data_IF_313288740181
#
_entry.id   IF_313288740181
#
_cell.length_a   1.000
_cell.length_b   1.000
_cell.length_c   1.000
_cell.angle_alpha   90.00
_cell.angle_beta   90.00
_cell.angle_gamma   90.00
#
_symmetry.space_group_name_H-M   'P 1'
#
loop_
_entity.id
_entity.type
_entity.pdbx_description
1 polymer ?
#
# COMPACT_ATOMS: atom_id res chain seq x y z
N UNK A 1 -3.48 23.27 -5.63
CA UNK A 1 -5.24 23.04 -5.84
C UNK A 1 -5.32 22.48 -7.05
N UNK A 2 -5.03 23.98 -7.98
CA UNK A 2 -5.15 24.27 -9.76
C UNK A 2 -4.68 22.90 -10.35
N UNK A 3 -4.15 21.61 -9.70
CA UNK A 3 -3.31 20.56 -9.94
C UNK A 3 -4.27 19.55 -10.12
N UNK A 4 -5.39 19.66 -9.01
CA UNK A 4 -6.31 18.94 -9.12
C UNK A 4 -7.72 19.14 -10.31
N UNK A 5 -7.23 20.21 -11.39
CA UNK A 5 -8.35 20.69 -12.34
C UNK A 5 -9.64 19.81 -12.62
N UNK A 6 -10.75 20.35 -11.80
CA UNK A 6 -11.40 19.74 -12.22
C UNK A 6 -11.98 18.99 -13.40
N UNK A 7 -11.54 19.83 -14.43
CA UNK A 7 -11.86 19.14 -15.96
C UNK A 7 -11.62 17.85 -16.16
N UNK A 8 -11.01 17.09 -15.98
CA UNK A 8 -10.19 15.60 -16.15
C UNK A 8 -11.43 14.59 -15.12
N UNK A 9 -12.04 15.60 -14.26
CA UNK A 9 -12.82 14.22 -13.57
C UNK A 9 -14.17 14.72 -13.79
N UNK A 10 -14.25 15.76 -14.77
CA UNK A 10 -15.77 15.96 -15.31
C UNK A 10 -16.45 15.34 -16.22
N UNK A 11 -17.73 14.89 -16.08
CA UNK A 11 -18.20 14.06 -16.93
C UNK A 11 -17.96 14.47 -18.63
N UNK A 12 -18.05 13.52 -19.20
CA UNK A 12 -17.48 14.50 -20.90
C UNK A 12 -18.02 15.33 -21.84
N UNK A 13 -18.87 15.85 -21.35
CA UNK A 13 -19.56 17.37 -21.79
C UNK A 13 -18.77 18.28 -20.80
N UNK A 14 -18.48 18.09 -20.05
CA UNK A 14 -17.17 19.42 -19.39
C UNK A 14 -15.99 19.72 -20.07
N UNK A 15 -15.33 20.46 -20.10
CA UNK A 15 -14.03 21.35 -20.49
C UNK A 15 -13.46 20.13 -19.44
N UNK A 16 -12.55 19.49 -20.27
CA UNK A 16 -11.48 18.76 -20.18
C UNK A 16 -10.52 20.06 -19.72
N UNK A 17 -9.48 19.75 -18.86
CA UNK A 17 -8.30 20.73 -18.47
C UNK A 17 -7.28 20.60 -19.55
N UNK A 18 -6.67 21.01 -19.78
CA UNK A 18 -5.15 20.78 -20.39
C UNK A 18 -4.07 19.50 -19.69
N UNK A 19 -3.90 18.55 -20.96
CA UNK A 19 -3.82 17.02 -19.89
C UNK A 19 -2.07 17.63 -19.21
N UNK A 20 -1.79 18.32 -19.64
CA UNK A 20 -0.23 19.18 -19.06
C UNK A 20 -0.65 19.68 -17.55
N UNK A 21 -1.48 19.67 -17.04
CA UNK A 21 -1.71 20.04 -15.47
C UNK A 21 -2.47 19.03 -14.89
N UNK A 22 -2.93 17.94 -15.65
CA UNK A 22 -3.38 16.84 -14.34
C UNK A 22 -2.40 15.48 -14.93
N UNK A 23 -1.78 15.59 -15.79
CA UNK A 23 -1.06 14.44 -16.84
C UNK A 23 -2.13 13.58 -17.57
N UNK A 24 -3.06 12.63 -16.38
CA UNK A 24 -3.72 11.75 -17.34
C UNK A 24 -5.35 12.03 -16.28
N UNK A 25 -6.28 12.07 -17.33
CA UNK A 25 -7.42 12.38 -16.73
C UNK A 25 -7.87 11.19 -16.13
N UNK A 26 -8.15 11.67 -14.68
CA UNK A 26 -9.00 10.24 -13.54
C UNK A 26 -10.49 10.97 -13.76
N UNK A 27 -11.31 9.49 -14.30
CA UNK A 27 -12.81 9.58 -14.06
C UNK A 27 -13.48 9.30 -13.01
N UNK A 28 -12.33 9.85 -12.20
CA UNK A 28 -13.22 9.74 -10.73
C UNK A 28 -14.15 11.08 -10.69
N UNK A 29 -15.28 10.96 -10.29
CA UNK A 29 -16.39 12.15 -10.31
C UNK A 29 -16.23 12.04 -9.03
N UNK A 30 -15.84 13.36 -8.02
CA UNK A 30 -15.85 13.39 -6.86
C UNK A 30 -16.92 13.94 -6.44
N UNK A 31 -17.97 14.44 -7.27
CA UNK A 31 -19.57 14.93 -7.39
C UNK A 31 -20.61 13.61 -6.22
N UNK A 32 -20.33 12.77 -6.94
CA UNK A 32 -21.38 11.64 -6.65
C UNK A 32 -21.05 10.80 -5.40
N UNK A 33 -19.54 10.50 -5.32
CA UNK A 33 -19.15 9.65 -3.94
C UNK A 33 -18.16 10.04 -3.45
N UNK A 34 -16.86 10.98 -4.03
CA UNK A 34 -16.33 11.56 -2.58
C UNK A 34 -15.96 12.87 -2.87
N UNK A 35 -16.23 14.03 -2.17
CA UNK A 35 -15.89 15.22 -2.29
C UNK A 35 -14.15 15.17 -2.28
N UNK A 36 -13.81 16.30 -3.18
CA UNK A 36 -12.72 16.87 -3.17
C UNK A 36 -12.47 17.50 -2.35
N UNK A 37 -11.73 17.37 -1.17
CA UNK A 37 -11.46 18.05 -0.23
C UNK A 37 -10.60 18.99 -0.57
N UNK A 38 -9.77 19.66 -0.69
CA UNK A 38 -8.91 20.51 -0.81
C UNK A 38 -7.76 20.91 0.78
N UNK A 39 -6.18 21.44 0.17
CA UNK A 39 -5.75 21.88 1.33
C UNK A 39 -4.66 20.14 2.25
N UNK A 40 -4.40 20.77 2.77
CA UNK A 40 -3.46 19.65 3.97
C UNK A 40 -3.97 19.48 4.75
N UNK A 41 -4.82 18.09 4.50
CA UNK A 41 -5.96 17.32 5.52
C UNK A 41 -5.48 16.60 6.26
N UNK A 42 -4.03 15.92 6.17
CA UNK A 42 -3.51 14.85 7.05
C UNK A 42 -2.08 15.49 7.55
N UNK A 43 -1.32 14.86 8.81
CA UNK A 43 -0.54 15.36 9.35
C UNK A 43 0.76 15.17 8.56
N UNK A 44 1.67 16.50 8.26
CA UNK A 44 2.95 16.58 7.48
C UNK A 44 3.75 15.98 8.80
N UNK A 45 4.93 15.10 8.51
CA UNK A 45 6.08 14.08 8.81
C UNK A 45 7.26 14.68 7.90
N UNK A 46 8.17 15.28 8.60
CA UNK A 46 9.42 15.21 8.21
C UNK A 46 10.64 14.40 9.08
N UNK A 47 11.18 13.74 8.25
CA UNK A 47 11.96 12.55 8.79
C UNK A 47 13.27 13.09 8.23
N UNK A 48 14.03 12.85 9.18
CA UNK A 48 15.69 12.61 9.07
C UNK A 48 16.15 11.38 8.91
N UNK A 49 17.06 11.12 8.13
CA UNK A 49 17.63 10.03 7.80
C UNK A 49 19.23 10.09 7.70
N UNK A 50 19.87 9.31 8.02
CA UNK A 50 21.35 9.06 7.82
C UNK A 50 22.28 9.21 6.10
N UNK A 51 22.87 9.26 5.88
CA UNK A 51 23.18 8.50 4.45
C UNK A 51 22.95 7.38 3.88
N UNK A 52 22.89 6.03 4.90
CA UNK A 52 22.50 4.96 4.52
C UNK A 52 21.34 4.69 5.37
N UNK A 53 20.06 4.43 4.79
CA UNK A 53 18.86 4.08 5.89
C UNK A 53 18.15 3.20 5.29
N UNK A 54 16.98 3.09 5.67
CA UNK A 54 15.53 1.90 5.34
C UNK A 54 14.76 3.05 4.84
N UNK A 55 14.53 2.56 3.66
CA UNK A 55 13.38 3.42 2.87
C UNK A 55 11.96 3.23 3.27
N UNK A 56 11.31 4.05 3.85
CA UNK A 56 10.02 4.10 3.86
C UNK A 56 9.03 3.59 2.52
N UNK A 57 8.03 3.04 2.57
CA UNK A 57 6.92 2.61 1.38
C UNK A 57 6.41 4.24 0.78
N UNK A 58 7.00 3.98 -0.61
CA UNK A 58 6.23 5.08 -1.27
C UNK A 58 6.38 6.26 -1.09
N UNK A 59 7.86 6.22 -0.73
CA UNK A 59 8.51 7.82 -0.66
C UNK A 59 9.17 8.96 -1.97
N UNK A 60 8.21 9.76 -1.95
CA UNK A 60 8.02 10.44 -3.10
C UNK A 60 7.64 9.24 -4.65
N UNK A 61 8.09 10.10 -5.51
CA UNK A 61 7.78 9.63 -6.66
C UNK A 61 9.02 8.59 -6.63
N UNK A 62 10.04 8.10 -5.70
CA UNK A 62 11.22 7.09 -6.01
C UNK A 62 10.36 5.39 -6.36
N UNK A 63 9.02 5.37 -5.40
CA UNK A 63 8.28 4.32 -5.47
C UNK A 63 9.37 3.16 -5.04
N UNK A 64 9.70 3.58 -3.40
CA UNK A 64 10.85 2.47 -2.42
C UNK A 64 9.50 1.80 -2.03
N UNK A 65 9.87 0.47 -1.47
CA UNK A 65 9.37 -0.37 -1.15
C UNK A 65 9.01 -0.32 0.77
N UNK A 66 10.03 -0.26 1.29
CA UNK A 66 10.36 0.13 2.62
C UNK A 66 10.41 -1.62 2.91
N UNK A 67 9.63 -1.55 4.35
CA UNK A 67 9.42 -3.14 4.75
C UNK A 67 8.43 -3.89 4.92
N UNK A 68 9.01 -4.97 4.49
CA UNK A 68 7.57 -6.18 4.49
C UNK A 68 8.24 -7.43 5.35
N UNK A 69 7.15 -7.68 5.83
CA UNK A 69 7.22 -8.68 6.76
C UNK A 69 5.61 -9.52 6.18
N UNK A 70 6.73 -11.08 6.51
CA UNK A 70 5.36 -11.96 6.11
C UNK A 70 5.70 -13.33 6.82
N UNK A 71 4.86 -14.18 7.05
CA UNK A 71 4.85 -15.56 7.61
C UNK A 71 4.84 -16.72 6.12
N UNK A 72 5.05 -17.72 5.84
CA UNK A 72 5.09 -18.43 5.59
C UNK A 72 5.69 -20.07 5.88
N UNK A 73 5.26 -21.32 5.24
CA UNK A 73 5.70 -22.48 5.88
C UNK A 73 4.46 -22.81 7.81
N UNK A 74 3.04 -21.97 6.84
CA UNK A 74 2.68 -22.45 8.69
C UNK A 74 2.13 -24.02 8.87
N UNK A 75 2.99 -24.26 10.42
CA UNK A 75 2.57 -25.85 10.86
C UNK A 75 1.18 -24.96 12.07
N UNK A 76 -0.28 -25.32 11.69
CA UNK A 76 -1.02 -24.65 12.61
C UNK A 76 -1.23 -25.82 13.95
N UNK A 77 -0.84 -27.22 13.64
CA UNK A 77 -1.08 -28.24 14.94
C UNK A 77 0.24 -27.84 16.05
N UNK A 78 1.49 -27.05 15.57
CA UNK A 78 2.39 -26.57 16.56
C UNK A 78 2.07 -25.16 16.90
N UNK A 79 1.75 -24.60 16.14
CA UNK A 79 1.36 -23.11 16.04
C UNK A 79 2.73 -22.65 15.69
N UNK A 80 3.01 -22.87 14.33
CA UNK A 80 4.95 -22.18 13.90
C UNK A 80 4.85 -21.81 12.71
N UNK A 81 5.43 -20.78 12.10
CA UNK A 81 5.72 -20.15 11.35
C UNK A 81 7.16 -19.82 10.58
N UNK A 82 7.70 -19.64 9.67
CA UNK A 82 8.90 -19.04 9.46
C UNK A 82 8.32 -17.86 9.20
N UNK A 83 9.31 -16.97 9.55
CA UNK A 83 9.28 -15.12 9.47
C UNK A 83 10.29 -15.08 8.10
N UNK A 84 9.91 -14.30 7.45
CA UNK A 84 10.75 -13.35 6.23
C UNK A 84 10.50 -12.33 6.59
N UNK A 85 11.51 -10.96 6.47
CA UNK A 85 11.58 -9.73 6.40
C UNK A 85 12.65 -9.01 5.17
N UNK A 86 11.83 -8.17 4.35
CA UNK A 86 12.90 -7.68 3.16
C UNK A 86 12.81 -6.33 3.43
N UNK A 87 13.78 -5.57 3.72
CA UNK A 87 14.00 -4.30 3.78
C UNK A 87 14.72 -3.66 2.64
N UNK A 88 14.16 -2.53 1.96
CA UNK A 88 14.68 -1.68 1.45
C UNK A 88 15.51 -0.77 1.70
N UNK A 89 17.49 -0.74 1.43
CA UNK A 89 17.83 0.30 1.92
C UNK A 89 18.25 1.05 0.85
N UNK A 90 18.52 2.76 1.04
CA UNK A 90 19.52 3.46 0.37
C UNK A 90 21.05 3.97 0.91
N UNK A 91 21.73 4.28 -0.23
CA UNK A 91 22.83 4.25 0.44
C UNK A 91 23.19 5.92 -0.41
N UNK A 92 22.89 6.56 0.09
CA UNK A 92 22.87 7.97 -0.16
C UNK A 92 24.71 8.61 -0.29
N UNK A 93 25.46 7.71 0.36
CA UNK A 93 26.99 8.15 0.45
C UNK A 93 27.86 7.86 -0.55
N UNK A 94 28.97 7.94 -0.37
CA UNK A 94 29.71 7.64 -2.17
C UNK A 94 30.21 6.48 -2.07
N UNK A 95 30.49 5.78 -0.99
CA UNK A 95 30.94 4.24 -1.28
C UNK A 95 29.97 3.48 -0.97
N UNK A 96 30.37 1.93 -0.87
CA UNK A 96 29.82 0.50 -0.12
C UNK A 96 30.19 0.84 1.12
N UNK A 97 28.97 0.26 2.10
CA UNK A 97 29.26 -0.20 3.25
C UNK A 97 28.21 -1.42 3.23
N UNK A 98 28.82 -2.25 4.62
CA UNK A 98 28.56 -3.14 5.09
C UNK A 98 27.19 -3.21 5.63
N UNK A 99 25.45 -3.46 5.07
CA UNK A 99 24.94 -3.14 5.71
C UNK A 99 24.03 -4.80 6.37
N UNK A 100 23.33 -4.72 7.67
CA UNK A 100 22.86 -5.46 8.24
C UNK A 100 21.83 -5.29 8.84
N UNK A 101 20.47 -6.05 8.97
CA UNK A 101 19.23 -6.30 9.51
C UNK A 101 19.36 -7.14 11.14
N UNK A 102 19.16 -6.46 11.99
CA UNK A 102 18.14 -6.79 13.03
C UNK A 102 16.77 -6.83 12.98
N UNK A 103 15.92 -7.86 13.70
CA UNK A 103 14.67 -7.89 14.00
C UNK A 103 14.33 -8.11 15.01
N UNK A 104 13.46 -7.32 15.87
CA UNK A 104 13.23 -7.66 17.26
C UNK A 104 11.71 -7.69 17.33
N UNK A 105 10.85 -8.73 17.26
CA UNK A 105 9.38 -9.55 17.10
C UNK A 105 8.98 -9.21 18.65
N UNK A 106 8.10 -8.14 18.63
CA UNK A 106 7.30 -8.31 20.10
C UNK A 106 6.15 -8.89 20.42
N UNK A 107 5.55 -9.06 21.29
CA UNK A 107 4.09 -9.44 21.46
C UNK A 107 3.41 -7.95 22.29
N UNK A 108 1.92 -7.84 22.00
CA UNK A 108 1.44 -7.17 22.21
C UNK A 108 1.51 -6.01 23.96
N UNK A 109 2.39 -6.92 25.01
CA UNK A 109 2.52 -6.33 25.75
C UNK A 109 4.08 -6.33 26.36
N UNK A 110 4.68 -5.75 24.85
CA UNK A 110 5.80 -5.58 24.45
C UNK A 110 6.74 -6.50 25.18
N UNK A 111 6.59 -7.86 25.34
CA UNK A 111 7.79 -9.00 25.47
C UNK A 111 8.35 -9.20 24.09
N UNK A 112 9.51 -9.58 24.41
CA UNK A 112 10.32 -10.11 23.02
C UNK A 112 9.73 -11.26 22.99
N UNK A 113 8.84 -11.69 21.44
CA UNK A 113 8.79 -12.87 21.10
C UNK A 113 9.92 -13.63 20.25
N UNK A 114 10.91 -12.93 19.69
CA UNK A 114 12.25 -13.10 18.89
C UNK A 114 12.95 -12.33 18.50
N UNK A 115 13.96 -12.86 18.45
CA UNK A 115 15.43 -11.78 17.79
C UNK A 115 16.03 -12.52 16.95
N UNK A 116 15.96 -11.98 16.05
CA UNK A 116 16.95 -12.72 14.47
C UNK A 116 17.72 -11.75 13.22
N UNK A 117 18.56 -11.89 13.23
CA UNK A 117 19.68 -11.23 11.94
C UNK A 117 19.57 -11.32 10.95
N UNK A 118 19.36 -10.56 10.30
CA UNK A 118 19.90 -10.77 8.27
C UNK A 118 21.37 -11.20 8.02
N UNK A 119 21.45 -12.09 6.84
CA UNK A 119 22.86 -11.93 6.75
C UNK A 119 23.69 -10.43 6.21
N UNK A 120 24.75 -9.92 6.49
CA UNK A 120 25.63 -8.49 6.02
C UNK A 120 25.39 -8.65 4.42
N UNK A 121 25.04 -7.69 3.90
CA UNK A 121 25.33 -7.63 2.51
C UNK A 121 25.73 -6.44 2.11
N UNK A 122 26.11 -6.07 1.06
CA UNK A 122 26.65 -5.17 0.43
C UNK A 122 25.76 -3.54 0.04
N UNK A 123 25.40 -2.70 -0.06
CA UNK A 123 24.77 -1.65 0.15
C UNK A 123 25.85 -0.60 -1.03
N UNK A 124 25.35 -0.96 -1.87
CA UNK A 124 26.09 0.08 -3.02
C UNK A 124 25.51 1.71 -2.88
N UNK A 125 26.56 2.45 -3.26
CA UNK A 125 25.99 3.79 -3.46
C UNK A 125 24.98 3.97 -4.24
N UNK A 126 23.52 4.47 -4.02
CA UNK A 126 22.54 4.82 -4.85
C UNK A 126 22.77 6.25 -5.20
N UNK A 127 23.68 7.20 -5.13
CA UNK A 127 23.53 8.47 -5.33
C UNK A 127 22.16 9.31 -4.82
N UNK A 128 22.11 10.49 -4.80
CA UNK A 128 21.24 11.44 -4.28
C UNK A 128 20.29 11.19 -5.13
N UNK A 129 19.25 10.92 -3.86
CA UNK A 129 17.27 10.56 -4.96
C UNK A 129 17.08 11.93 -5.27
N UNK A 130 17.34 11.90 -6.71
CA UNK A 130 16.17 13.03 -6.97
C UNK A 130 15.19 12.57 -7.55
N UNK A 131 13.84 13.50 -6.85
CA UNK A 131 12.39 12.68 -7.53
C UNK A 131 12.55 12.51 -8.81
N UNK A 132 12.08 11.69 -9.87
CA UNK A 132 11.98 12.02 -11.30
C UNK A 132 10.90 13.27 -11.61
N UNK A 133 10.87 14.23 -11.77
CA UNK A 133 9.88 15.06 -12.53
C UNK A 133 9.15 14.52 -13.23
N UNK A 134 8.37 13.12 -13.60
CA UNK A 134 7.82 12.64 -14.48
C UNK A 134 6.47 13.70 -14.62
N UNK A 135 6.45 14.39 -15.02
CA UNK A 135 5.72 15.43 -15.78
C UNK A 135 5.20 14.41 -17.14
N UNK A 136 4.38 14.31 -17.16
CA UNK A 136 3.99 13.57 -18.72
C UNK A 136 3.59 14.66 -19.81
N UNK A 137 4.62 14.81 -20.50
CA UNK A 137 4.08 16.17 -21.66
C UNK A 137 2.98 16.22 -21.57
N UNK A 138 2.24 17.03 -21.71
CA UNK A 138 0.96 17.71 -21.79
C UNK A 138 0.54 17.13 -23.65
N UNK A 139 0.97 17.15 -24.21
CA UNK A 139 0.87 16.93 -25.64
C UNK A 139 1.13 15.26 -25.95
N UNK A 140 1.60 14.31 -24.59
CA UNK A 140 1.43 12.77 -24.71
C UNK A 140 -0.05 12.34 -24.57
N UNK A 141 -1.02 13.25 -24.55
CA UNK A 141 -2.59 12.41 -24.53
C UNK A 141 -3.51 13.88 -25.63
N UNK A 142 -4.27 13.37 -26.61
CA UNK A 142 -5.36 14.57 -27.06
C UNK A 142 -6.21 13.49 -27.22
N UNK A 143 -7.59 14.50 -27.17
CA UNK A 143 -8.83 14.11 -27.16
C UNK A 143 -9.44 12.83 -28.38
N UNK A 144 -9.74 11.90 -27.56
CA UNK A 144 -10.09 11.00 -28.56
C UNK A 144 -11.42 11.48 -29.71
N UNK A 145 -11.69 11.93 -30.81
CA UNK A 145 -12.50 12.10 -31.28
C UNK A 145 -13.73 11.11 -31.91
N UNK A 146 -13.59 9.95 -31.58
CA UNK A 146 -14.30 9.36 -31.89
C UNK A 146 -14.97 8.51 -30.82
N UNK A 147 -14.55 9.31 -29.60
CA UNK A 147 -15.43 8.63 -28.20
C UNK A 147 -15.34 10.22 -27.18
N UNK A 148 -16.19 11.39 -27.31
CA UNK A 148 -16.07 12.04 -26.51
C UNK A 148 -16.19 11.96 -25.15
N UNK A 149 -14.90 12.84 -24.74
CA UNK A 149 -14.39 12.95 -23.18
C UNK A 149 -13.13 11.37 -23.13
N UNK A 150 -12.89 11.19 -24.22
CA UNK A 150 -11.96 10.14 -24.02
C UNK A 150 -10.30 10.86 -24.40
N UNK A 151 -9.34 10.34 -24.04
CA UNK A 151 -8.27 10.83 -24.77
C UNK A 151 -7.37 9.66 -24.61
N UNK A 152 -6.88 9.55 -25.65
CA UNK A 152 -5.67 8.89 -26.45
C UNK A 152 -4.76 8.93 -26.29
N UNK A 153 -3.70 8.53 -26.48
CA UNK A 153 -2.16 8.88 -26.38
C UNK A 153 -1.98 9.27 -27.78
N UNK A 154 -0.94 10.25 -27.78
CA UNK A 154 -0.37 10.78 -28.90
C UNK A 154 0.37 9.23 -29.64
N UNK A 155 0.34 8.72 -30.75
CA UNK A 155 1.01 7.99 -30.93
C UNK A 155 2.44 8.58 -31.79
N UNK A 156 3.64 9.03 -30.97
CA UNK A 156 4.50 9.69 -31.11
C UNK A 156 5.71 9.26 -30.94
N UNK A 157 6.36 8.83 -31.45
CA UNK A 157 7.38 7.88 -31.30
C UNK A 157 8.57 8.60 -30.95
N UNK A 158 8.38 10.02 -30.89
CA UNK A 158 9.74 11.07 -30.56
C UNK A 158 9.34 11.91 -29.11
N UNK A 159 8.48 11.30 -28.29
CA UNK A 159 7.93 12.04 -27.24
C UNK A 159 8.73 10.40 -26.35
N UNK A 160 9.83 11.52 -25.91
CA UNK A 160 10.41 10.48 -24.60
C UNK A 160 9.61 9.48 -23.80
N UNK A 161 9.89 8.04 -23.90
CA UNK A 161 8.87 7.27 -23.17
C UNK A 161 9.40 7.68 -21.67
N UNK A 162 8.67 7.51 -21.12
CA UNK A 162 8.87 8.05 -19.91
C UNK A 162 9.74 7.62 -18.58
N UNK A 163 10.93 8.26 -18.63
CA UNK A 163 12.23 7.53 -17.91
C UNK A 163 12.24 6.56 -17.24
N UNK A 164 12.08 5.34 -17.48
CA UNK A 164 11.75 4.34 -16.54
C UNK A 164 12.99 5.00 -15.40
N UNK A 165 12.86 5.23 -14.47
CA UNK A 165 13.32 5.91 -13.45
C UNK A 165 14.52 5.06 -13.07
N UNK A 166 15.87 5.75 -13.61
CA UNK A 166 16.92 4.63 -13.63
C UNK A 166 16.75 3.73 -12.19
N UNK A 167 16.60 2.51 -12.61
CA UNK A 167 15.68 1.74 -11.54
C UNK A 167 17.21 1.97 -10.19
N UNK A 168 17.16 2.76 -9.45
CA UNK A 168 18.66 3.57 -8.79
C UNK A 168 18.68 2.15 -7.86
N UNK A 169 19.94 1.74 -7.72
CA UNK A 169 20.80 0.12 -7.44
C UNK A 169 19.86 0.66 -6.06
N UNK A 170 18.97 -0.44 -5.49
CA UNK A 170 18.52 -0.53 -4.25
C UNK A 170 18.99 -1.80 -3.74
N UNK A 171 19.09 -1.89 -1.94
CA UNK A 171 19.58 -2.91 -1.61
C UNK A 171 18.90 -3.60 -0.93
N UNK A 172 18.33 -4.82 -1.39
CA UNK A 172 17.77 -5.42 -0.38
C UNK A 172 17.73 -6.41 0.70
N UNK A 173 17.95 -6.16 2.05
CA UNK A 173 18.71 -6.92 3.17
C UNK A 173 17.45 -7.86 3.58
N UNK A 174 17.69 -8.87 3.55
CA UNK A 174 16.71 -10.10 4.04
C UNK A 174 17.05 -10.64 5.88
N UNK A 175 16.16 -10.75 6.38
CA UNK A 175 16.52 -11.33 7.70
C UNK A 175 15.28 -12.76 7.80
N UNK A 176 15.38 -13.57 8.77
CA UNK A 176 14.49 -14.53 8.79
C UNK A 176 14.66 -15.66 9.83
N UNK A 177 13.83 -16.07 10.61
CA UNK A 177 13.66 -17.21 11.48
C UNK A 177 12.74 -18.20 10.88
N UNK A 178 12.97 -19.49 11.10
CA UNK A 178 12.33 -20.49 11.20
C UNK A 178 11.38 -21.06 12.04
N UNK A 179 10.84 -21.62 12.05
CA UNK A 179 9.90 -22.77 12.85
C UNK A 179 9.41 -21.50 14.57
N UNK A 180 9.25 -20.53 14.03
CA UNK A 180 8.79 -19.61 15.37
C UNK A 180 7.57 -19.66 15.77
N UNK A 181 7.22 -19.89 16.97
CA UNK A 181 6.33 -20.00 17.80
C UNK A 181 5.42 -18.93 17.65
N UNK A 182 4.22 -18.85 17.34
CA UNK A 182 3.37 -17.34 17.52
C UNK A 182 1.90 -18.23 17.35
N UNK A 183 0.88 -16.80 17.92
CA UNK A 183 -0.01 -16.62 17.93
C UNK A 183 -0.66 -15.84 16.50
N UNK A 184 -1.50 -16.49 16.31
CA UNK A 184 -1.93 -15.85 14.80
C UNK A 184 -2.96 -15.05 14.81
N UNK A 185 -2.77 -14.03 13.97
CA UNK A 185 -4.25 -13.38 13.86
C UNK A 185 -5.26 -14.24 13.05
N UNK A 186 -6.85 -14.09 13.43
CA UNK A 186 -7.81 -13.86 13.09
C UNK A 186 -8.90 -13.70 13.10
N UNK A 187 -9.64 -13.74 12.72
CA UNK A 187 -11.35 -13.03 13.08
C UNK A 187 -11.28 -12.69 14.22
N UNK A 188 -11.64 -13.63 14.68
CA UNK A 188 -12.07 -13.74 16.39
C UNK A 188 -10.37 -13.50 17.42
N UNK A 189 -9.95 -13.76 16.84
CA UNK A 189 -8.67 -13.38 17.76
C UNK A 189 -7.67 -12.45 16.61
N UNK A 190 -7.34 -11.10 16.70
CA UNK A 190 -7.11 -10.22 15.86
C UNK A 190 -5.28 -10.17 16.48
N UNK A 191 -5.27 -11.03 16.79
CA UNK A 191 -3.36 -11.19 17.70
C UNK A 191 -2.53 -10.30 16.73
N UNK A 192 -1.63 -9.00 17.27
CA UNK A 192 -0.84 -8.24 16.18
C UNK A 192 0.75 -8.55 16.96
N UNK A 193 1.73 -8.35 16.27
CA UNK A 193 3.14 -8.31 16.71
C UNK A 193 3.56 -7.15 16.45
N UNK A 194 4.44 -6.18 16.89
CA UNK A 194 5.26 -5.07 16.37
C UNK A 194 6.20 -6.03 16.25
N UNK A 195 7.10 -5.22 14.99
CA UNK A 195 8.24 -5.38 14.66
C UNK A 195 9.17 -4.50 14.03
N UNK A 196 10.47 -4.61 15.02
CA UNK A 196 11.42 -3.71 14.88
C UNK A 196 12.50 -3.78 14.07
N UNK A 197 12.67 -3.04 13.00
CA UNK A 197 13.43 -3.56 12.29
C UNK A 197 14.78 -2.35 12.12
N UNK A 198 16.17 -2.37 12.70
CA UNK A 198 16.93 -2.05 13.25
C UNK A 198 18.33 -2.80 11.91
N UNK A 199 18.66 -1.24 11.36
CA UNK A 199 20.12 -1.19 10.41
C UNK A 199 21.00 -0.85 11.21
N UNK A 200 22.02 -1.80 10.90
CA UNK A 200 23.55 -1.64 10.89
C UNK A 200 24.52 -1.29 10.20
N UNK A 201 25.13 -0.44 10.33
CA UNK A 201 26.00 -0.12 8.89
C UNK A 201 27.13 -0.54 9.73
N UNK A 202 27.97 -0.84 8.76
CA UNK A 202 29.82 -1.30 9.42
C UNK A 202 29.45 -1.96 11.03
N UNK A 203 28.78 -2.53 11.42
CA UNK A 203 28.40 -2.78 12.98
C UNK A 203 27.92 -1.94 13.88
N UNK A 204 27.50 -0.49 13.54
CA UNK A 204 27.15 0.28 14.14
C UNK A 204 25.66 0.20 13.56
N UNK A 205 24.78 0.66 14.30
CA UNK A 205 23.06 0.88 14.23
C UNK A 205 23.15 2.58 13.84
N UNK A 206 22.66 2.70 12.69
CA UNK A 206 22.39 3.96 11.84
C UNK A 206 20.95 4.12 11.61
N UNK A 207 19.70 3.33 11.44
CA UNK A 207 18.54 3.34 11.47
C UNK A 207 17.26 2.72 12.18
N UNK A 208 16.30 2.98 12.47
CA UNK A 208 15.37 2.04 12.43
C UNK A 208 14.21 2.11 12.39
N UNK A 209 12.95 1.10 12.13
CA UNK A 209 11.95 1.23 11.60
C UNK A 209 11.20 0.15 12.26
N UNK A 210 9.48 0.62 12.64
CA UNK A 210 8.67 -0.33 13.26
C UNK A 210 7.72 -0.24 12.83
N UNK A 211 6.93 -1.51 12.38
CA UNK A 211 5.67 -1.42 12.00
C UNK A 211 4.75 -2.69 12.69
N UNK A 212 3.44 -2.66 12.87
CA UNK A 212 2.42 -3.44 13.31
C UNK A 212 2.45 -4.53 12.19
N UNK A 213 1.98 -5.75 12.45
CA UNK A 213 1.19 -6.89 11.42
C UNK A 213 1.13 -8.06 12.34
N UNK A 214 0.45 -8.81 11.23
CA UNK A 214 -0.57 -10.45 11.89
C UNK A 214 0.28 -11.52 11.02
N UNK A 215 0.46 -12.26 11.85
CA UNK A 215 0.23 -13.81 11.10
C UNK A 215 -0.68 -14.52 10.68
N UNK A 216 -0.67 -14.77 9.35
CA UNK A 216 -2.15 -15.60 9.14
C UNK A 216 -2.20 -16.90 8.27
N UNK A 217 -2.56 -17.84 7.84
CA UNK A 217 -2.77 -18.70 6.68
C UNK A 217 -4.08 -18.59 6.27
N UNK A 218 -4.24 -18.61 4.99
CA UNK A 218 -5.19 -18.45 4.09
C UNK A 218 -4.94 -19.33 2.89
N UNK A 219 -6.11 -19.85 3.10
CA UNK A 219 -6.42 -21.42 1.84
C UNK A 219 -7.62 -21.06 1.29
N UNK A 220 -8.03 -21.82 0.23
CA UNK A 220 -9.29 -21.94 -0.40
C UNK A 220 -9.40 -23.38 -0.81
N UNK A 221 -10.87 -24.00 -0.35
CA UNK A 221 -10.79 -25.45 -0.83
C UNK A 221 -12.27 -25.18 -1.55
N UNK A 222 -12.38 -25.60 -2.17
CA UNK A 222 -13.39 -25.50 -3.21
C UNK A 222 -14.90 -26.40 -2.71
N UNK A 223 -14.38 -27.37 -1.85
CA UNK A 223 -15.87 -27.99 -1.11
C UNK A 223 -16.24 -27.38 0.03
N UNK A 224 -15.54 -26.25 0.73
CA UNK A 224 -15.63 -26.06 2.30
C UNK A 224 -15.36 -24.22 2.08
N UNK A 225 -14.77 -23.71 0.86
CA UNK A 225 -13.94 -22.22 0.87
C UNK A 225 -13.41 -21.95 1.46
N UNK A 226 -13.43 -20.58 2.09
CA UNK A 226 -12.34 -19.93 2.50
C UNK A 226 -12.03 -20.22 3.64
N UNK A 227 -10.66 -20.40 4.25
CA UNK A 227 -10.14 -20.73 5.91
C UNK A 227 -9.30 -19.55 5.89
N UNK A 228 -9.37 -19.38 7.00
CA UNK A 228 -7.97 -18.58 8.39
C UNK A 228 -8.07 -19.52 9.34
N UNK A 229 -6.18 -19.73 9.21
CA UNK A 229 -5.67 -21.07 10.03
C UNK A 229 -6.70 -22.31 10.28
N UNK A 230 -6.72 -22.57 9.00
CA UNK A 230 -8.08 -23.71 8.75
C UNK A 230 -8.44 -23.57 9.39
N UNK A 231 -9.56 -22.78 9.95
CA UNK A 231 -10.59 -22.59 9.79
C UNK A 231 -11.66 -22.03 9.06
N UNK A 232 -12.99 -22.80 8.49
CA UNK A 232 -13.47 -22.30 7.96
C UNK A 232 -14.40 -20.72 8.28
N UNK A 233 -14.31 -20.12 7.16
CA UNK A 233 -14.43 -18.73 7.35
C UNK A 233 -15.70 -17.86 6.41
N UNK A 234 -16.59 -17.62 7.29
CA UNK A 234 -18.30 -17.17 6.54
C UNK A 234 -18.16 -15.66 6.49
N UNK A 235 -17.77 -15.44 5.56
CA UNK A 235 -17.92 -13.94 5.14
C UNK A 235 -19.26 -13.00 5.22
N UNK A 236 -19.41 -12.11 6.09
CA UNK A 236 -20.69 -11.51 6.24
C UNK A 236 -20.06 -9.70 6.33
N UNK A 237 -20.86 -9.27 5.35
CA UNK A 237 -19.98 -7.67 5.11
C UNK A 237 -20.74 -7.26 3.99
N UNK A 238 -20.43 -6.20 3.70
CA UNK A 238 -21.08 -5.20 2.96
C UNK A 238 -19.80 -4.01 2.18
N UNK A 239 -20.33 -3.44 0.49
CA UNK A 239 -18.99 -2.10 0.43
C UNK A 239 -19.61 -1.19 1.16
N UNK A 240 -18.28 -0.52 1.40
CA UNK A 240 -18.00 0.76 2.07
C UNK A 240 -17.04 1.64 1.13
N UNK A 241 -17.47 2.48 1.23
CA UNK A 241 -16.38 4.05 0.68
C UNK A 241 -15.63 4.06 1.55
N UNK A 242 -14.49 5.01 1.13
CA UNK A 242 -13.27 4.68 1.41
C UNK A 242 -13.27 6.28 2.26
N UNK A 243 -14.31 6.93 1.77
CA UNK A 243 -14.44 8.39 2.41
C UNK A 243 -15.49 8.76 3.15
N UNK A 244 -15.49 9.01 5.05
CA UNK A 244 -16.19 9.75 5.95
C UNK A 244 -16.84 10.64 5.09
N UNK A 245 -18.24 10.30 5.40
CA UNK A 245 -18.86 11.58 4.80
C UNK A 245 -19.47 12.82 5.84
N UNK A 246 -18.73 12.40 6.91
CA UNK A 246 -18.89 13.83 8.40
C UNK A 246 -18.56 14.78 7.83
N UNK A 247 -19.92 15.24 8.05
CA UNK A 247 -19.88 16.92 7.57
C UNK A 247 -18.18 17.93 7.83
N UNK A 248 -18.41 18.71 6.82
CA UNK A 248 -16.94 19.17 6.90
C UNK A 248 -15.48 18.81 7.26
N UNK A 249 -15.52 17.69 7.32
CA UNK A 249 -14.18 16.84 7.66
C UNK A 249 -14.03 16.12 6.72
N UNK A 250 -13.38 15.93 5.47
CA UNK A 250 -13.04 15.19 4.42
C UNK A 250 -11.49 13.85 4.89
N UNK A 251 -11.25 13.92 5.95
CA UNK A 251 -10.43 12.64 6.66
C UNK A 251 -10.68 12.81 8.45
N UNK A 252 -11.45 11.83 8.16
CA UNK A 252 -11.71 11.09 9.70
C UNK A 252 -10.74 11.53 10.46
N UNK A 253 -11.02 11.40 12.11
CA UNK A 253 -9.63 11.16 12.77
C UNK A 253 -9.50 9.93 13.00
N UNK A 254 -8.22 9.05 13.38
CA UNK A 254 -8.17 7.68 13.76
C UNK A 254 -9.05 7.45 14.62
N UNK A 255 -9.90 8.09 16.07
CA UNK A 255 -10.79 7.29 16.78
C UNK A 255 -12.17 7.05 16.05
N UNK A 256 -12.39 7.84 14.96
CA UNK A 256 -13.70 7.57 14.30
C UNK A 256 -13.28 6.02 13.54
N UNK A 257 -12.21 5.93 12.88
CA UNK A 257 -12.13 4.74 12.14
C UNK A 257 -12.57 3.33 13.14
N UNK A 258 -11.87 3.69 14.36
CA UNK A 258 -11.77 2.35 15.24
C UNK A 258 -13.65 2.14 15.66
N UNK A 259 -14.30 3.04 15.98
CA UNK A 259 -15.62 3.29 16.10
C UNK A 259 -16.47 2.59 15.14
N UNK A 260 -16.26 2.69 14.22
CA UNK A 260 -16.74 2.55 12.71
C UNK A 260 -16.62 0.93 12.71
N UNK A 261 -14.98 0.66 13.11
CA UNK A 261 -14.89 -0.78 13.07
C UNK A 261 -15.51 -1.43 13.85
N UNK A 262 -15.45 -0.66 15.23
CA UNK A 262 -16.43 -1.59 16.24
C UNK A 262 -17.78 -1.38 16.00
N UNK A 263 -18.71 -0.69 15.52
CA UNK A 263 -19.93 -1.17 15.19
C UNK A 263 -19.88 -2.04 13.91
N UNK A 264 -19.10 -2.08 12.94
CA UNK A 264 -19.19 -3.30 11.85
C UNK A 264 -18.67 -4.75 13.00
N UNK A 265 -18.44 -4.72 13.55
CA UNK A 265 -18.41 -5.97 14.55
C UNK A 265 -19.67 -5.48 15.73
N UNK A 266 -20.28 -5.25 15.69
CA UNK A 266 -21.45 -5.36 16.80
C UNK A 266 -22.34 -5.35 15.47
N UNK A 267 -22.48 -5.11 14.35
CA UNK A 267 -23.59 -5.58 13.16
C UNK A 267 -23.18 -7.08 13.35
N UNK A 268 -22.37 -7.83 13.51
CA UNK A 268 -21.63 -8.96 13.30
C UNK A 268 -21.22 -9.59 12.08
N UNK A 269 -21.03 -8.23 11.15
CA UNK A 269 -19.90 -8.05 9.73
C UNK A 269 -18.55 -8.33 10.52
N UNK A 270 -18.25 -9.28 9.49
CA UNK A 270 -16.23 -9.20 9.28
C UNK A 270 -15.76 -9.14 8.26
N UNK A 271 -16.35 -8.23 7.20
CA UNK A 271 -15.75 -8.47 6.11
C UNK A 271 -16.65 -7.07 5.27
N UNK A 272 -15.36 -6.30 4.79
CA UNK A 272 -15.37 -5.02 3.86
C UNK A 272 -14.91 -5.10 2.86
N UNK A 273 -15.80 -4.67 1.85
CA UNK A 273 -15.17 -4.48 0.58
C UNK A 273 -15.16 -3.19 0.49
N UNK A 274 -13.51 -2.51 0.50
CA UNK A 274 -13.75 -1.10 -0.19
C UNK A 274 -14.31 -0.61 -1.57
N UNK A 275 -15.08 0.00 -1.67
CA UNK A 275 -15.84 0.56 -2.76
C UNK A 275 -15.15 1.62 -3.72
N UNK A 276 -14.51 1.22 -5.17
CA UNK A 276 -13.69 1.85 -5.98
C UNK A 276 -12.61 2.75 -5.29
N UNK A 277 -12.45 2.87 -4.36
CA UNK A 277 -11.00 3.60 -3.22
C UNK A 277 -10.78 2.61 -2.38
N UNK A 278 -9.27 2.29 -2.60
CA UNK A 278 -8.59 2.33 -1.33
C UNK A 278 -8.98 2.65 0.10
N UNK A 279 -9.39 1.72 1.26
CA UNK A 279 -9.67 2.63 2.27
C UNK A 279 -8.46 2.58 2.86
N UNK A 280 -8.33 4.02 4.20
CA UNK A 280 -7.47 4.75 4.30
C UNK A 280 -6.63 3.81 5.23
N UNK A 281 -5.28 4.31 5.39
CA UNK A 281 -4.31 3.56 6.87
C UNK A 281 -5.27 3.80 7.65
N UNK A 282 -5.91 4.25 8.41
CA UNK A 282 -6.66 4.49 10.01
C UNK A 282 -7.67 3.41 9.62
N UNK A 283 -8.50 3.03 8.65
CA UNK A 283 -9.70 1.60 8.37
C UNK A 283 -8.70 0.60 8.71
N UNK A 284 -7.76 0.21 7.94
CA UNK A 284 -7.04 -0.66 7.85
C UNK A 284 -6.38 -0.77 9.01
N UNK A 285 -5.82 -0.26 9.97
CA UNK A 285 -5.08 -0.14 11.38
C UNK A 285 -6.06 -0.84 12.35
N UNK A 286 -7.95 -0.06 11.89
CA UNK A 286 -8.67 -0.61 12.99
C UNK A 286 -9.00 -1.77 12.61
N UNK A 287 -9.49 -2.32 11.65
CA UNK A 287 -9.67 -3.47 10.71
C UNK A 287 -8.56 -4.67 11.19
N UNK A 288 -7.48 -4.10 11.36
CA UNK A 288 -6.30 -5.23 11.78
C UNK A 288 -6.61 -5.49 13.21
N UNK A 289 -6.84 -4.96 13.92
CA UNK A 289 -7.27 -4.57 15.80
C UNK A 289 -8.13 -5.59 15.76
N UNK A 290 -9.99 -5.09 14.80
CA UNK A 290 -10.87 -5.58 15.11
C UNK A 290 -11.34 -7.21 14.90
N UNK A 291 -10.29 -7.69 13.65
CA UNK A 291 -10.15 -9.18 13.08
C UNK A 291 -11.74 -8.35 12.01
N UNK A 292 -11.10 -7.71 11.42
CA UNK A 292 -12.38 -7.50 9.98
C UNK A 292 -11.48 -7.64 8.67
N UNK A 293 -12.03 -8.79 7.76
CA UNK A 293 -11.08 -8.62 6.91
C UNK A 293 -11.56 -7.86 5.74
N UNK A 294 -10.52 -7.64 4.56
CA UNK A 294 -11.36 -6.62 4.05
C UNK A 294 -10.78 -7.00 2.56
N UNK A 295 -11.52 -6.06 1.11
CA UNK A 295 -10.94 -6.56 -0.05
C UNK A 295 -10.68 -5.11 -0.39
N UNK A 296 -9.16 -4.54 -0.87
CA UNK A 296 -8.60 -3.43 -0.65
C UNK A 296 -8.73 -3.25 -2.29
N UNK A 297 -8.59 -2.18 -2.71
CA UNK A 297 -9.09 -1.87 -4.57
C UNK A 297 -7.88 -0.85 -4.67
N UNK A 298 -7.10 -1.31 -5.96
CA UNK A 298 -6.29 -0.12 -6.44
C UNK A 298 -7.03 1.17 -6.56
N UNK A 299 -8.03 1.33 -7.04
CA UNK A 299 -8.99 3.00 -7.02
C UNK A 299 -9.81 2.64 -8.68
N UNK A 300 -10.86 1.72 -9.18
CA UNK A 300 -11.31 1.74 -10.33
C UNK A 300 -12.67 2.42 -10.24
N UNK A 301 -12.72 2.87 -11.50
CA UNK A 301 -14.56 2.88 -12.02
C UNK A 301 -14.55 2.46 -13.21
N UNK A 302 -15.69 1.41 -12.90
CA UNK A 302 -16.86 0.48 -14.31
C UNK A 302 -15.93 0.91 -16.06
N UNK A 303 -14.92 1.38 -16.17
CA UNK A 303 -14.64 1.49 -17.58
C UNK A 303 -13.04 0.88 -17.68
N UNK A 304 -13.17 0.21 -18.82
CA UNK A 304 -11.84 0.23 -19.63
C UNK A 304 -10.90 1.33 -19.63
N UNK A 305 -9.57 0.81 -19.61
CA UNK A 305 -8.62 1.56 -19.69
C UNK A 305 -7.48 1.01 -20.10
N UNK A 306 -7.20 2.13 -21.28
CA UNK A 306 -5.97 1.60 -22.26
C UNK A 306 -4.95 2.53 -22.28
N UNK A 307 -3.65 1.96 -22.18
CA UNK A 307 -2.65 2.86 -22.67
C UNK A 307 -2.00 3.61 -21.58
N UNK A 308 -1.49 4.87 -21.48
CA UNK A 308 -1.30 5.40 -20.01
C UNK A 308 -2.17 5.33 -19.12
N UNK A 309 -4.01 5.23 -19.14
CA UNK A 309 -4.68 5.13 -17.73
C UNK A 309 -4.54 3.31 -17.17
N UNK A 310 -4.47 2.60 -18.05
CA UNK A 310 -3.41 1.01 -17.96
C UNK A 310 -2.46 1.16 -17.25
N UNK A 311 -1.79 1.78 -17.24
CA UNK A 311 0.06 1.99 -16.70
C UNK A 311 -0.45 2.24 -15.22
N UNK A 312 -1.09 3.46 -15.51
CA UNK A 312 -1.39 4.03 -14.11
C UNK A 312 -2.11 3.20 -13.07
N UNK A 313 -2.86 2.30 -13.55
CA UNK A 313 -4.03 1.43 -12.74
C UNK A 313 -3.08 0.78 -12.03
N UNK A 314 -2.32 -0.29 -13.18
CA UNK A 314 -1.23 -1.32 -12.70
C UNK A 314 -0.12 -0.69 -11.73
N UNK A 315 0.41 0.57 -11.74
CA UNK A 315 0.84 1.09 -11.20
C UNK A 315 0.57 1.72 -9.49
N UNK A 316 -0.89 1.90 -9.59
CA UNK A 316 -1.98 2.22 -7.93
C UNK A 316 -1.96 1.36 -7.48
N UNK A 317 -2.45 -0.08 -8.18
CA UNK A 317 -2.42 -1.22 -7.65
C UNK A 317 -1.40 -1.49 -6.89
N UNK A 318 0.13 -1.44 -7.51
CA UNK A 318 1.21 -1.84 -6.62
C UNK A 318 1.84 -1.09 -5.65
N UNK A 319 1.13 0.06 -5.86
CA UNK A 319 1.16 1.48 -4.69
C UNK A 319 0.42 0.94 -3.56
N UNK A 320 -0.71 0.46 -4.10
CA UNK A 320 -1.57 0.19 -3.06
C UNK A 320 -1.12 -0.95 -1.90
N UNK A 321 -0.66 -2.30 -2.80
CA UNK A 321 -0.07 -3.20 -2.31
C UNK A 321 0.87 -3.06 -1.75
N UNK A 322 2.18 -2.20 -1.77
CA UNK A 322 3.07 -1.87 -1.19
C UNK A 322 2.24 -1.22 0.30
N UNK A 323 2.01 -0.10 -0.24
CA UNK A 323 1.29 0.62 1.06
C UNK A 323 0.70 -0.38 2.29
N UNK A 324 -0.15 -1.27 2.04
CA UNK A 324 -1.06 -2.14 2.96
C UNK A 324 -0.45 -3.84 2.90
N UNK A 325 0.61 -4.12 2.26
CA UNK A 325 0.97 -5.86 2.17
C UNK A 325 1.62 -6.03 3.78
N UNK A 326 1.36 -5.24 4.49
CA UNK A 326 1.86 -5.71 5.90
C UNK A 326 1.00 -6.08 6.89
N UNK A 327 -0.54 -5.74 6.07
CA UNK A 327 -1.98 -5.58 7.12
C UNK A 327 -2.21 -6.78 6.98
N UNK A 328 -2.89 -7.86 8.14
CA UNK A 328 -3.39 -9.25 8.18
C UNK A 328 -4.64 -8.98 7.79
N UNK A 329 -5.21 -7.93 8.06
CA UNK A 329 -7.02 -7.95 7.31
C UNK A 329 -7.38 -8.11 6.03
N UNK A 330 -6.28 -7.54 5.28
CA UNK A 330 -6.23 -7.07 3.74
C UNK A 330 -6.15 -9.12 2.97
N UNK A 331 -7.64 -9.15 2.76
CA UNK A 331 -7.89 -10.60 2.49
C UNK A 331 -7.36 -10.92 0.94
N UNK A 332 -7.83 -9.59 0.49
CA UNK A 332 -7.88 -9.57 -1.47
C UNK A 332 -7.67 -7.75 -2.16
N UNK A 333 -7.26 -8.53 -2.99
CA UNK A 333 -6.73 -7.45 -4.01
C UNK A 333 -7.78 -7.10 -5.27
N UNK A 334 -8.67 -6.36 -5.30
CA UNK A 334 -9.32 -5.88 -6.16
C UNK A 334 -8.74 -5.24 -7.50
N UNK A 335 -8.91 -5.86 -8.59
CA UNK A 335 -7.84 -5.28 -9.57
C UNK A 335 -8.41 -4.29 -10.57
N UNK A 336 -10.29 -4.31 -9.66
CA UNK A 336 -11.11 -3.91 -11.16
C UNK A 336 -12.52 -4.18 -10.70
N UNK A 337 -13.68 -2.98 -10.77
CA UNK A 337 -14.84 -2.49 -10.60
C UNK A 337 -16.00 -3.10 -11.52
N UNK A 338 -16.26 -4.11 -11.86
CA UNK A 338 -17.63 -4.20 -13.37
C UNK A 338 -16.57 -4.17 -14.63
N UNK A 339 -15.52 -4.18 -15.09
CA UNK A 339 -14.53 -3.87 -15.87
C UNK A 339 -15.13 -5.39 -16.67
N UNK A 340 -15.24 -5.09 -18.05
CA UNK A 340 -15.62 -6.35 -18.85
C UNK A 340 -14.41 -6.84 -19.50
N UNK A 341 -14.08 -7.85 -19.15
CA UNK A 341 -13.51 -8.45 -19.71
C UNK A 341 -13.26 -8.67 -21.50
#
# INVERSE_FOLDING_TARGET
SDLAVPGSYLFPQEQAVPADRVGVPFFWNCNDFNPSVGGITRPVQVFFKPDVYLTLPLYSNLQTKGLYVYGRNFDLDNATADIRVEAEVRNEGKVPVSAQLRITLRRPDGSVAAIFDGAPATAAPTGRAVPPLSITPADAYIPDEAVPGHYRPVEDESLPAPTATDSMAVTVLHAGADTLPLRFWSIDDPYLYTVEAELFVNGEKTDAQQLTTGFRAVSYDKDRGLRINGAVQWLRGYAQRAANEWAAIGIAPEWLHDEDAALIRESNANHIRFMHVAGSPADVRAFDRRGIVCTQPAGDKEKESFGRQWDQRVELMRDVIIAFRNHPSILFWEAGNNSIS
#
